data_IF_201589506353
#
_entry.id   IF_201589506353
#
_cell.length_a   1.000
_cell.length_b   1.000
_cell.length_c   1.000
_cell.angle_alpha   90.00
_cell.angle_beta   90.00
_cell.angle_gamma   90.00
#
_symmetry.space_group_name_H-M   'P 1'
#
loop_
_entity.id
_entity.type
_entity.pdbx_description
1 polymer ?
#
# COMPACT_ATOMS: atom_id res chain seq x y z
N UNK A 1 25.90 -25.75 8.76
CA UNK A 1 24.94 -24.86 8.11
C UNK A 1 25.12 -23.20 7.91
N UNK A 2 25.64 -22.50 7.61
CA UNK A 2 26.00 -20.91 7.60
C UNK A 2 24.98 -20.64 8.00
N UNK A 3 24.39 -19.80 8.88
CA UNK A 3 23.47 -18.93 9.06
C UNK A 3 23.73 -17.71 8.22
N UNK A 4 22.96 -17.44 6.88
CA UNK A 4 22.59 -16.09 6.55
C UNK A 4 22.44 -15.43 7.72
N UNK A 5 22.38 -13.91 8.31
CA UNK A 5 21.83 -13.16 8.81
C UNK A 5 20.52 -12.55 8.94
N UNK A 6 20.16 -13.04 8.04
CA UNK A 6 18.79 -12.30 7.62
C UNK A 6 17.49 -13.33 6.75
N UNK A 7 16.39 -13.44 6.65
CA UNK A 7 15.46 -14.57 5.59
C UNK A 7 15.17 -14.07 4.26
N UNK A 8 15.73 -13.33 3.93
CA UNK A 8 15.62 -12.48 2.24
C UNK A 8 16.59 -13.61 1.59
N UNK A 9 16.09 -13.73 0.22
CA UNK A 9 16.55 -14.66 -1.06
C UNK A 9 17.08 -13.19 -1.74
N UNK A 10 18.39 -13.23 -2.46
CA UNK A 10 19.62 -14.13 -2.13
C UNK A 10 20.04 -14.11 -0.99
N UNK A 11 20.76 -15.47 -0.27
CA UNK A 11 20.92 -15.34 0.85
C UNK A 11 22.45 -14.34 1.33
N UNK A 12 23.32 -14.33 -0.04
CA UNK A 12 24.35 -13.68 0.35
C UNK A 12 24.13 -11.83 -0.01
N UNK A 13 22.87 -11.57 -0.06
CA UNK A 13 22.59 -10.04 0.26
C UNK A 13 23.36 -9.40 1.53
N UNK A 14 23.64 -8.66 1.37
CA UNK A 14 24.22 -7.68 2.43
C UNK A 14 23.25 -6.52 3.84
N UNK A 15 22.47 -6.72 4.15
CA UNK A 15 21.61 -6.19 5.27
C UNK A 15 22.67 -5.52 6.69
N UNK A 16 23.35 -4.84 6.35
CA UNK A 16 24.07 -4.28 7.28
C UNK A 16 22.85 -3.93 8.63
N UNK A 17 23.46 -4.02 9.87
CA UNK A 17 22.37 -4.22 11.27
C UNK A 17 21.20 -4.48 10.91
N UNK A 18 20.79 -5.67 10.28
CA UNK A 18 19.84 -6.42 10.10
C UNK A 18 19.13 -6.64 11.30
N UNK A 19 17.71 -5.95 11.58
CA UNK A 19 17.07 -6.34 13.09
C UNK A 19 15.82 -7.15 12.83
N UNK A 20 15.33 -8.48 13.44
CA UNK A 20 14.38 -9.04 12.94
C UNK A 20 13.04 -8.40 13.17
N UNK A 21 12.19 -9.56 12.41
CA UNK A 21 10.61 -8.96 12.47
C UNK A 21 9.98 -9.10 13.95
N UNK A 22 9.48 -8.30 14.43
CA UNK A 22 8.88 -8.28 15.95
C UNK A 22 7.24 -8.75 16.14
N UNK A 23 6.54 -8.25 14.91
CA UNK A 23 4.96 -8.52 14.92
C UNK A 23 4.97 -10.02 14.01
N UNK A 24 3.71 -10.91 14.35
CA UNK A 24 3.69 -11.63 13.86
C UNK A 24 2.88 -11.23 12.46
N UNK A 25 3.10 -12.43 11.14
CA UNK A 25 1.95 -12.08 9.92
C UNK A 25 0.47 -11.58 10.10
N UNK A 26 0.02 -12.25 11.12
CA UNK A 26 -1.51 -12.02 11.49
C UNK A 26 -1.30 -10.35 12.36
N UNK A 27 -1.03 -9.82 12.68
CA UNK A 27 -1.32 -8.80 13.68
C UNK A 27 -0.22 -7.87 12.14
N UNK A 28 0.51 -8.10 11.09
CA UNK A 28 0.48 -7.46 9.99
C UNK A 28 -0.92 -6.76 9.08
N UNK A 29 -0.99 -8.31 8.42
CA UNK A 29 -1.99 -8.96 7.61
C UNK A 29 -3.62 -7.87 8.41
N UNK A 30 -3.79 -8.20 9.65
CA UNK A 30 -5.05 -7.89 9.99
C UNK A 30 -5.36 -6.40 10.08
N UNK A 31 -4.80 -5.87 10.20
CA UNK A 31 -5.16 -4.27 10.29
C UNK A 31 -5.16 -3.90 8.55
N UNK A 32 -4.39 -4.21 7.62
CA UNK A 32 -4.22 -4.17 6.43
C UNK A 32 -5.88 -4.06 5.99
N UNK A 33 -5.80 -5.24 5.90
CA UNK A 33 -7.39 -5.77 5.50
C UNK A 33 -8.35 -5.56 6.31
N UNK A 34 -8.46 -4.62 7.81
CA UNK A 34 -9.60 -4.23 8.08
C UNK A 34 -9.14 -2.93 7.52
N UNK A 35 -8.54 -1.91 7.68
CA UNK A 35 -8.32 -0.93 6.85
C UNK A 35 -8.68 -0.93 5.32
N UNK A 36 -8.58 -1.85 4.83
CA UNK A 36 -9.32 -2.48 2.95
C UNK A 36 -10.26 -2.19 2.98
N UNK A 37 -10.82 -3.54 3.67
CA UNK A 37 -12.71 -3.57 3.86
C UNK A 37 -13.13 -2.11 4.53
N UNK A 38 -12.94 -1.45 5.31
CA UNK A 38 -13.37 -0.38 5.55
C UNK A 38 -13.46 0.58 4.88
N UNK A 39 -12.33 1.39 3.76
CA UNK A 39 -12.39 2.13 2.82
C UNK A 39 -12.90 1.33 2.03
N UNK A 40 -13.08 0.42 1.18
CA UNK A 40 -14.38 -0.02 0.45
C UNK A 40 -15.60 0.14 1.24
N UNK A 41 -16.22 -0.49 1.85
CA UNK A 41 -17.74 0.12 1.96
C UNK A 41 -18.02 1.27 2.49
N UNK A 42 -16.61 2.13 2.70
CA UNK A 42 -16.92 3.88 3.12
C UNK A 42 -17.22 3.96 1.46
N UNK A 43 -16.32 3.84 0.65
CA UNK A 43 -16.75 4.26 -0.94
C UNK A 43 -18.07 3.64 -1.14
N UNK A 44 -17.95 2.29 -0.68
CA UNK A 44 -19.53 1.59 -1.77
C UNK A 44 -21.06 2.48 -0.67
N UNK A 45 -20.95 2.71 0.52
CA UNK A 45 -21.79 3.32 1.13
C UNK A 45 -22.05 5.00 0.88
N UNK A 46 -21.15 5.72 0.90
CA UNK A 46 -20.89 7.07 -0.39
C UNK A 46 -21.57 7.03 -1.10
N UNK A 47 -21.22 6.00 -2.68
CA UNK A 47 -21.71 6.35 -3.53
C UNK A 47 -23.14 5.49 -4.07
N UNK A 48 -23.61 4.90 -2.74
CA UNK A 48 -24.90 4.71 -2.67
C UNK A 48 -25.73 5.38 -2.58
N UNK A 49 -25.51 7.04 -1.81
CA UNK A 49 -26.80 7.80 -1.35
C UNK A 49 -26.41 8.84 -2.79
N UNK A 50 -26.59 8.27 -3.99
CA UNK A 50 -26.19 8.74 -5.16
C UNK A 50 -27.99 8.61 -6.07
N UNK A 51 -28.58 7.25 -5.58
CA UNK A 51 -30.20 7.50 -5.74
C UNK A 51 -30.27 7.24 -6.73
N UNK A 52 -28.86 6.34 -6.92
CA UNK A 52 -29.37 5.05 -8.34
C UNK A 52 -29.02 5.65 -9.79
N UNK A 53 -27.99 7.03 -9.35
CA UNK A 53 -27.22 7.45 -10.98
C UNK A 53 -26.31 6.68 -10.84
N UNK A 54 -25.69 5.75 -10.61
CA UNK A 54 -24.69 5.15 -10.50
C UNK A 54 -24.44 3.65 -10.61
N UNK A 55 -24.71 3.05 -11.85
CA UNK A 55 -24.26 1.49 -11.75
C UNK A 55 -23.48 0.88 -10.94
N UNK A 56 -24.12 -0.33 -10.82
CA UNK A 56 -23.04 -0.92 -9.68
C UNK A 56 -21.98 -1.23 -10.20
N UNK A 57 -21.26 -1.42 -11.44
CA UNK A 57 -19.95 -1.57 -12.19
C UNK A 57 -19.47 0.15 -11.49
N UNK A 58 -20.06 0.94 -11.96
CA UNK A 58 -19.50 2.37 -11.81
C UNK A 58 -18.73 2.16 -9.82
N UNK A 59 -19.81 1.65 -8.90
CA UNK A 59 -19.38 1.72 -7.59
C UNK A 59 -18.67 0.68 -7.35
N UNK A 60 -18.33 -0.46 -8.15
CA UNK A 60 -17.30 -1.07 -8.01
C UNK A 60 -16.15 -1.07 -8.12
N UNK A 61 -16.11 0.11 -9.80
CA UNK A 61 -14.36 0.54 -9.81
C UNK A 61 -14.31 1.99 -9.28
N UNK A 62 -15.31 2.67 -8.51
CA UNK A 62 -14.93 3.43 -7.46
C UNK A 62 -14.69 2.95 -6.61
N UNK A 63 -14.43 1.64 -5.67
CA UNK A 63 -13.68 1.04 -4.52
C UNK A 63 -12.68 0.42 -5.02
N UNK A 64 -12.50 -0.18 -6.33
CA UNK A 64 -11.40 -0.20 -6.55
C UNK A 64 -10.14 0.53 -6.85
N UNK A 65 -10.50 1.48 -7.55
CA UNK A 65 -9.84 2.63 -7.72
C UNK A 65 -9.37 3.31 -6.28
N UNK A 66 -10.70 3.77 -5.18
CA UNK A 66 -9.96 4.54 -4.21
C UNK A 66 -9.02 3.18 -2.86
N UNK A 67 -9.01 2.30 -3.25
CA UNK A 67 -8.53 1.25 -2.63
C UNK A 67 -6.83 1.12 -3.48
N UNK A 68 -6.75 0.98 -4.68
CA UNK A 68 -5.93 1.04 -5.24
C UNK A 68 -5.21 2.81 -5.29
N UNK A 69 -5.52 3.82 -4.87
CA UNK A 69 -4.99 4.89 -5.28
C UNK A 69 -4.18 5.49 -3.50
N UNK A 70 -5.19 4.77 -2.50
CA UNK A 70 -4.83 4.98 -1.07
C UNK A 70 -3.68 3.49 -1.10
N UNK A 71 -3.72 2.65 -1.38
CA UNK A 71 -2.51 1.68 -1.26
C UNK A 71 -1.34 2.07 -1.49
N UNK A 72 -1.60 3.02 -2.82
CA UNK A 72 0.18 3.29 -3.54
C UNK A 72 0.44 4.77 -2.71
N UNK A 73 -0.50 5.81 -2.58
CA UNK A 73 -0.26 6.74 -1.71
C UNK A 73 0.56 6.14 -0.20
N UNK A 74 -0.31 5.72 0.65
CA UNK A 74 -0.19 5.40 1.80
C UNK A 74 1.11 4.28 1.95
N UNK A 75 1.15 3.11 1.32
CA UNK A 75 2.55 2.41 1.20
C UNK A 75 3.64 2.60 0.88
N UNK A 76 3.66 2.93 -0.92
CA UNK A 76 4.68 3.17 -1.35
C UNK A 76 5.01 4.54 -0.62
N UNK A 77 4.60 5.41 -0.36
CA UNK A 77 4.38 7.02 0.14
C UNK A 77 5.32 6.75 2.03
N UNK A 78 4.66 5.79 2.52
CA UNK A 78 5.77 5.64 3.75
C UNK A 78 7.13 4.84 3.38
N UNK A 79 7.26 3.60 1.77
CA UNK A 79 8.05 3.42 2.15
C UNK A 79 9.43 4.00 1.71
N UNK A 80 9.23 5.06 0.88
CA UNK A 80 10.02 6.49 0.29
C UNK A 80 10.31 7.71 1.06
N UNK A 81 9.11 7.64 2.24
CA UNK A 81 9.74 8.94 3.01
C UNK A 81 9.69 8.40 4.17
N UNK A 82 9.26 7.40 5.08
CA UNK A 82 9.04 7.38 6.41
C UNK A 82 10.38 5.76 6.60
N UNK A 83 10.65 5.07 5.97
CA UNK A 83 11.40 3.44 5.91
C UNK A 83 12.35 3.48 4.71
N UNK A 84 13.23 4.47 5.40
CA UNK A 84 14.32 4.81 4.09
C UNK A 84 15.19 3.02 4.71
N UNK A 85 15.43 3.01 6.41
CA UNK A 85 16.59 1.90 6.66
C UNK A 85 15.81 1.03 7.83
N UNK A 86 14.49 0.67 7.29
CA UNK A 86 13.09 0.01 8.11
C UNK A 86 13.92 -1.16 8.68
N UNK A 87 15.03 -2.23 7.84
CA UNK A 87 15.54 -3.08 7.88
C UNK A 87 16.51 -3.18 9.18
N UNK A 88 17.05 -2.01 9.50
CA UNK A 88 17.81 -1.79 10.97
C UNK A 88 17.47 -1.29 11.79
N UNK A 89 15.89 -0.65 12.01
CA UNK A 89 15.33 -0.09 12.67
C UNK A 89 15.13 -1.10 14.61
N UNK A 90 15.67 -0.77 15.39
CA UNK A 90 15.65 -1.29 16.57
C UNK A 90 13.70 -1.39 17.17
N UNK A 91 13.72 0.00 17.01
CA UNK A 91 12.42 0.50 17.48
C UNK A 91 11.35 0.59 15.80
N UNK A 92 10.82 -0.51 15.47
CA UNK A 92 10.08 -0.65 14.47
C UNK A 92 8.85 0.47 14.58
N UNK A 93 8.23 0.70 13.36
CA UNK A 93 6.60 1.38 13.13
C UNK A 93 6.28 -0.13 12.64
N UNK A 94 4.67 0.25 12.55
CA UNK A 94 4.13 -0.68 11.95
C UNK A 94 4.51 -1.12 10.52
N UNK A 95 4.95 0.27 9.57
CA UNK A 95 4.95 -0.08 8.08
C UNK A 95 6.74 -0.68 7.96
N UNK A 96 7.14 -0.39 9.00
CA UNK A 96 8.94 -1.12 9.23
C UNK A 96 8.44 -2.42 9.33
N UNK A 97 7.61 -2.58 10.06
CA UNK A 97 7.57 -4.52 10.25
C UNK A 97 7.03 -4.59 8.85
N UNK A 98 5.75 -4.08 8.24
CA UNK A 98 5.12 -4.70 7.05
C UNK A 98 6.09 -4.44 5.85
N UNK A 99 7.21 -3.49 5.80
CA UNK A 99 7.56 -3.85 4.54
C UNK A 99 9.33 -4.82 5.23
N UNK A 100 9.09 -5.24 6.30
CA UNK A 100 10.29 -6.13 6.09
C UNK A 100 9.42 -7.49 6.03
N UNK A 101 7.97 -7.71 6.36
CA UNK A 101 7.61 -9.45 5.92
C UNK A 101 7.47 -9.13 4.42
N UNK A 102 7.07 -7.98 3.47
CA UNK A 102 6.57 -8.00 2.19
C UNK A 102 8.12 -8.10 1.91
N UNK A 103 9.13 -7.48 1.95
CA UNK A 103 10.28 -7.88 1.18
C UNK A 103 10.85 -9.38 1.43
N UNK A 104 10.39 -10.47 2.49
CA UNK A 104 9.99 -11.97 2.40
C UNK A 104 10.11 -12.31 0.62
N UNK A 105 8.92 -11.61 0.01
CA UNK A 105 8.37 -12.03 -1.28
C UNK A 105 8.98 -11.38 -2.50
N UNK A 106 9.95 -10.34 -1.71
CA UNK A 106 10.46 -9.63 -3.06
C UNK A 106 11.92 -8.58 -1.89
N UNK A 107 12.92 -9.23 -2.06
CA UNK A 107 13.72 -8.74 -1.57
C UNK A 107 14.31 -7.60 -1.91
N UNK A 108 14.10 -7.17 -3.14
CA UNK A 108 14.58 -6.06 -3.77
C UNK A 108 14.49 -4.42 -3.20
N UNK A 109 13.33 -4.78 -2.37
CA UNK A 109 12.30 -3.83 -1.31
C UNK A 109 13.35 -3.55 -0.33
N UNK A 110 14.12 -5.11 0.28
CA UNK A 110 14.88 -4.42 1.61
C UNK A 110 16.52 -4.09 0.99
N UNK A 111 17.10 -4.43 -0.12
CA UNK A 111 18.31 -3.99 -0.52
C UNK A 111 18.15 -2.77 -1.19
N UNK A 112 17.26 -1.96 -1.52
CA UNK A 112 16.55 -1.00 -1.88
C UNK A 112 17.02 -0.59 -3.19
N UNK A 113 16.54 -1.71 -4.16
CA UNK A 113 16.73 -1.98 -5.62
C UNK A 113 16.83 -0.70 -6.34
N UNK A 114 17.33 0.07 -6.91
CA UNK A 114 17.01 1.62 -8.21
C UNK A 114 15.83 1.30 -9.11
N UNK A 115 15.74 0.25 -9.71
CA UNK A 115 14.23 -0.10 -10.32
C UNK A 115 13.34 -0.27 -9.80
N UNK A 116 13.41 -0.89 -8.44
CA UNK A 116 12.15 -0.56 -7.27
C UNK A 116 11.80 0.93 -7.13
N UNK A 117 12.58 1.54 -6.70
CA UNK A 117 12.64 2.70 -6.08
C UNK A 117 12.14 3.70 -7.07
N UNK A 118 12.82 3.53 -8.39
CA UNK A 118 11.98 4.55 -9.29
C UNK A 118 10.65 3.96 -9.74
N UNK A 119 9.81 3.00 -10.12
CA UNK A 119 8.67 2.34 -9.70
C UNK A 119 7.73 2.99 -8.77
N UNK A 120 8.58 3.10 -7.67
CA UNK A 120 7.10 3.46 -6.43
C UNK A 120 7.36 4.75 -6.70
N UNK A 121 8.38 5.80 -6.98
CA UNK A 121 8.17 6.87 -7.33
C UNK A 121 6.96 7.27 -8.68
N UNK A 122 7.14 6.72 -9.36
CA UNK A 122 6.15 6.60 -10.82
C UNK A 122 4.63 6.45 -9.88
N UNK A 123 4.64 5.27 -9.36
CA UNK A 123 2.86 5.08 -7.99
C UNK A 123 2.81 6.04 -7.63
N UNK A 124 3.95 6.53 -6.74
CA UNK A 124 3.11 7.66 -6.06
C UNK A 124 2.85 8.59 -6.59
N UNK A 125 3.69 9.01 -7.76
CA UNK A 125 3.47 10.64 -8.64
C UNK A 125 2.61 10.76 -9.55
N UNK A 126 2.02 9.12 -9.65
CA UNK A 126 0.74 8.93 -11.45
C UNK A 126 0.16 8.14 -10.82
N UNK A 127 0.22 7.08 -10.34
CA UNK A 127 -0.67 5.58 -10.33
C UNK A 127 -1.79 6.20 -9.19
N UNK A 128 -1.35 6.34 -8.01
CA UNK A 128 -2.06 6.72 -6.83
C UNK A 128 -2.70 7.97 -7.10
N UNK A 129 -2.67 9.31 -7.20
CA UNK A 129 -2.90 10.10 -8.02
C UNK A 129 -3.96 9.96 -8.63
N UNK A 130 -3.60 9.79 -9.59
CA UNK A 130 -4.82 9.04 -11.39
C UNK A 130 -5.95 8.36 -10.51
N UNK A 131 -5.60 7.57 -9.60
CA UNK A 131 -6.59 6.57 -9.34
C UNK A 131 -7.89 7.33 -8.19
N UNK A 132 -6.85 8.29 -7.20
CA UNK A 132 -8.25 8.95 -6.34
C UNK A 132 -8.57 10.12 -7.10
N UNK A 133 -8.39 10.77 -8.52
CA UNK A 133 -8.80 11.63 -9.21
C UNK A 133 -9.66 10.75 -10.47
N UNK A 134 -9.73 9.39 -10.31
CA UNK A 134 -10.69 8.45 -11.22
C UNK A 134 -12.09 8.72 -9.94
N UNK A 135 -11.79 8.09 -8.46
CA UNK A 135 -12.76 7.96 -8.19
C UNK A 135 -13.46 9.56 -7.21
N UNK A 136 -12.72 11.32 -7.90
CA UNK A 136 -13.77 12.33 -7.57
C UNK A 136 -14.52 12.15 -8.74
N UNK A 137 -14.02 12.18 -9.60
CA UNK A 137 -15.12 12.40 -11.08
C UNK A 137 -16.04 11.54 -11.54
N UNK A 138 -15.81 10.53 -11.19
CA UNK A 138 -16.78 9.51 -10.72
C UNK A 138 -18.01 10.45 -9.53
N UNK A 139 -17.70 10.64 -8.14
CA UNK A 139 -18.39 11.09 -7.86
C UNK A 139 -18.95 12.60 -8.43
N UNK A 140 -18.27 13.49 -8.84
CA UNK A 140 -18.72 14.69 -9.38
C UNK A 140 -19.99 14.60 -10.76
N UNK A 141 -19.81 13.33 -11.38
CA UNK A 141 -20.91 13.06 -12.22
C UNK A 141 -22.11 13.10 -11.48
N UNK A 142 -22.00 11.94 -10.24
CA UNK A 142 -23.53 11.81 -9.51
C UNK A 142 -24.25 12.93 -8.86
N UNK A 143 -23.07 14.31 -9.09
CA UNK A 143 -23.52 15.73 -8.25
C UNK A 143 -23.84 16.80 -9.05
N UNK A 144 -23.47 16.85 -10.60
CA UNK A 144 -23.80 17.56 -11.49
C UNK A 144 -24.96 17.53 -12.21
N UNK A 145 -25.58 15.98 -12.13
CA UNK A 145 -26.90 15.36 -12.57
C UNK A 145 -27.79 16.06 -11.48
N UNK A 146 -27.67 16.29 -10.74
CA UNK A 146 -28.65 17.14 -9.41
C UNK A 146 -29.36 18.54 -9.79
N UNK A 147 -28.69 19.14 -10.75
CA UNK A 147 -28.54 20.94 -11.00
C UNK A 147 -29.77 20.45 -12.82
#
# INVERSE_FOLDING_TARGET
MGGHGHPYSPAELELPGFVPQRLSQGEILAPFLAASVLVVLAVWLISGRCGGRLSRTDRSLMCWWAFTGLTHVVLAGSFLSFAPDFFSKENPSYFHEFFKEYSKGDSRYAARDTVILALEVITIGFKGPASLLAVTMTVTQCSLCSI
#
